data_IF_393054143501
#
_entry.id   IF_393054143501
#
_cell.length_a   1.000
_cell.length_b   1.000
_cell.length_c   1.000
_cell.angle_alpha   90.00
_cell.angle_beta   90.00
_cell.angle_gamma   90.00
#
_symmetry.space_group_name_H-M   'P 1'
#
loop_
_entity.id
_entity.type
_entity.pdbx_description
1 polymer ?
#
# COMPACT_ATOMS: atom_id res chain seq x y z
N UNK A 1 4.29 12.42 1.88
CA UNK A 1 2.90 12.64 1.17
C UNK A 1 2.73 14.00 0.91
N UNK A 2 1.55 14.20 -0.34
CA UNK A 2 0.75 15.62 -0.98
C UNK A 2 -0.40 15.32 -0.95
N UNK A 3 -0.72 16.67 -1.51
CA UNK A 3 -2.12 16.95 -2.39
C UNK A 3 -1.86 17.45 -3.68
N UNK A 4 -3.04 16.93 -3.94
CA UNK A 4 -2.79 17.19 -5.76
C UNK A 4 -4.67 18.04 -5.63
N UNK A 5 -4.61 19.03 -5.97
CA UNK A 5 -5.74 20.28 -6.14
C UNK A 5 -5.93 19.76 -7.53
N UNK A 6 -7.32 19.27 -8.59
CA UNK A 6 -7.99 19.30 -9.73
C UNK A 6 -8.41 20.61 -9.94
N UNK A 7 -7.94 20.92 -11.45
CA UNK A 7 -8.95 22.12 -12.16
C UNK A 7 -9.91 22.26 -12.12
N UNK A 8 -10.74 20.84 -12.23
CA UNK A 8 -12.16 21.06 -11.90
C UNK A 8 -12.89 19.95 -11.26
N UNK A 9 -14.08 19.93 -10.25
CA UNK A 9 -14.14 18.99 -9.74
C UNK A 9 -14.76 17.58 -10.27
N UNK A 10 -14.38 15.84 -10.04
CA UNK A 10 -14.69 14.97 -10.23
C UNK A 10 -16.52 14.60 -10.24
N UNK A 11 -17.06 14.29 -11.12
CA UNK A 11 -18.67 13.46 -10.89
C UNK A 11 -18.42 11.85 -11.13
N UNK A 12 -19.01 11.50 -9.46
CA UNK A 12 -18.57 10.59 -9.56
C UNK A 12 -19.73 9.34 -10.04
N UNK A 13 -19.23 8.25 -10.18
CA UNK A 13 -19.82 7.37 -11.06
C UNK A 13 -19.77 5.72 -10.54
N UNK A 14 -20.17 4.84 -11.32
CA UNK A 14 -19.70 3.55 -10.65
C UNK A 14 -18.28 3.15 -10.57
N UNK A 15 -17.32 3.86 -11.63
CA UNK A 15 -15.90 3.63 -11.99
C UNK A 15 -15.11 5.05 -10.88
N UNK A 16 -15.77 5.86 -10.78
CA UNK A 16 -15.08 6.92 -9.93
C UNK A 16 -15.98 6.83 -8.70
N UNK A 17 -15.00 6.60 -7.26
CA UNK A 17 -15.27 7.16 -6.31
C UNK A 17 -14.15 7.42 -5.25
N UNK A 18 -14.70 7.84 -4.19
CA UNK A 18 -13.54 8.39 -3.34
C UNK A 18 -12.97 8.07 -2.02
N UNK A 19 -12.00 7.57 -1.96
CA UNK A 19 -11.71 6.55 -0.82
C UNK A 19 -12.02 7.16 0.60
N UNK A 20 -11.94 6.46 1.79
CA UNK A 20 -12.49 7.52 2.74
C UNK A 20 -10.89 7.12 3.29
N UNK A 21 -10.85 8.83 4.11
CA UNK A 21 -9.55 8.69 5.26
C UNK A 21 -9.58 8.15 6.49
N UNK A 22 -8.50 7.81 7.29
CA UNK A 22 -8.70 6.73 8.39
C UNK A 22 -9.47 7.66 9.37
N UNK A 23 -9.90 7.15 9.97
CA UNK A 23 -10.33 7.83 11.62
C UNK A 23 -9.02 7.98 12.89
N UNK A 24 -8.75 8.98 12.65
CA UNK A 24 -7.86 9.34 14.09
C UNK A 24 -7.67 8.75 15.16
N UNK A 25 -8.49 7.61 15.48
CA UNK A 25 -9.11 6.79 16.64
C UNK A 25 -8.55 5.55 16.07
N UNK A 26 -8.47 5.18 14.69
CA UNK A 26 -8.50 3.79 14.41
C UNK A 26 -7.18 3.54 14.65
N UNK A 27 -7.18 1.87 15.07
CA UNK A 27 -5.97 0.81 15.24
C UNK A 27 -5.62 0.60 13.69
N UNK A 28 -4.95 0.39 13.18
CA UNK A 28 -4.65 0.29 12.36
C UNK A 28 -4.22 -1.43 12.49
N UNK A 29 -3.86 -1.25 13.51
CA UNK A 29 -3.45 -3.13 13.62
C UNK A 29 -4.88 -4.04 13.65
N UNK A 30 -6.10 -3.44 13.97
CA UNK A 30 -7.80 -4.10 13.97
C UNK A 30 -7.79 -4.10 11.98
N UNK A 31 -6.69 -3.73 11.19
CA UNK A 31 -7.28 -3.83 9.64
C UNK A 31 -6.80 -5.10 9.38
N UNK A 32 -7.71 -5.70 9.03
CA UNK A 32 -8.07 -6.97 7.95
C UNK A 32 -8.28 -7.18 6.79
N UNK A 33 -7.33 -7.68 6.10
CA UNK A 33 -7.63 -7.56 4.49
C UNK A 33 -7.53 -5.89 4.20
N UNK A 34 -6.28 -5.85 3.89
CA UNK A 34 -5.49 -4.79 3.58
C UNK A 34 -5.44 -4.83 1.57
N UNK A 35 -5.25 -4.36 0.42
CA UNK A 35 -5.05 -4.30 -0.16
C UNK A 35 -4.81 -3.06 -0.76
N UNK A 36 -3.42 -3.96 -2.09
CA UNK A 36 -2.47 -2.37 -2.39
C UNK A 36 -3.37 -2.60 -4.60
N UNK A 37 -3.26 -1.64 -4.94
CA UNK A 37 -3.74 -2.11 -5.91
C UNK A 37 -2.75 -0.40 -7.23
N UNK A 38 -2.10 -0.89 -8.56
CA UNK A 38 -1.60 -0.08 -9.12
C UNK A 38 -1.67 -0.68 -10.57
N UNK A 39 -0.57 -0.12 -11.74
CA UNK A 39 -0.06 -0.42 -13.14
C UNK A 39 2.00 -0.59 -13.20
N UNK A 40 1.95 -0.99 -11.92
CA UNK A 40 3.44 -1.00 -11.69
C UNK A 40 3.93 -2.31 -12.63
N UNK A 41 5.42 -2.65 -12.31
CA UNK A 41 5.47 -3.60 -12.91
C UNK A 41 4.95 -5.06 -12.39
N UNK A 42 4.98 -6.11 -12.98
CA UNK A 42 4.40 -7.26 -12.44
C UNK A 42 5.04 -8.62 -11.69
N UNK A 43 6.12 -7.97 -12.23
CA UNK A 43 7.46 -8.91 -11.69
C UNK A 43 9.08 -7.96 -11.75
N UNK A 44 9.82 -8.60 -11.05
CA UNK A 44 11.18 -8.26 -10.96
C UNK A 44 12.08 -8.33 -12.04
N UNK A 45 12.49 -7.13 -12.45
CA UNK A 45 13.42 -6.88 -13.70
C UNK A 45 12.60 -6.14 -15.05
N UNK A 46 11.23 -6.40 -14.78
CA UNK A 46 10.40 -6.18 -16.32
C UNK A 46 10.37 -4.87 -16.12
N UNK A 47 10.88 -4.05 -17.07
CA UNK A 47 10.68 -2.93 -17.45
C UNK A 47 9.12 -2.20 -17.79
N UNK A 48 8.63 -2.87 -18.33
CA UNK A 48 7.33 -2.89 -18.98
C UNK A 48 5.96 -2.34 -17.38
N UNK A 49 5.61 -1.59 -17.35
CA UNK A 49 4.27 -1.87 -16.44
C UNK A 49 3.17 -2.12 -17.06
N UNK A 50 2.32 -2.53 -16.26
CA UNK A 50 1.29 -3.42 -16.61
C UNK A 50 0.00 -2.59 -17.48
N UNK A 51 -0.12 -3.17 -18.43
CA UNK A 51 -1.53 -1.79 -19.42
C UNK A 51 -3.07 -1.78 -18.49
N UNK A 52 -3.17 -3.31 -17.08
CA UNK A 52 -3.98 -3.63 -16.40
C UNK A 52 -4.09 -3.35 -15.22
N UNK A 53 -5.12 -2.44 -14.85
CA UNK A 53 -4.77 -2.36 -12.71
C UNK A 53 -4.40 -3.57 -11.91
N UNK A 54 -3.95 -3.93 -11.65
CA UNK A 54 -3.68 -4.95 -10.64
C UNK A 54 -3.87 -4.50 -9.47
N UNK A 55 -4.49 -5.71 -8.46
CA UNK A 55 -4.58 -5.61 -7.24
C UNK A 55 -3.95 -6.92 -6.10
N UNK A 56 -3.56 -6.71 -5.01
CA UNK A 56 -3.11 -7.75 -4.36
C UNK A 56 -3.35 -7.28 -2.95
N UNK A 57 -3.94 -8.58 -2.47
CA UNK A 57 -4.32 -8.90 -1.08
C UNK A 57 -2.98 -8.93 -0.05
N UNK A 58 -2.93 -7.94 1.11
CA UNK A 58 -1.94 -7.74 1.63
C UNK A 58 -1.92 -8.05 3.01
N UNK A 59 -1.20 -8.54 4.29
CA UNK A 59 -1.13 -8.44 5.53
C UNK A 59 -0.64 -7.45 6.10
N UNK A 60 -0.98 -6.54 7.30
CA UNK A 60 -0.46 -5.69 7.77
C UNK A 60 0.63 -6.68 8.45
N UNK A 61 2.43 -5.90 8.83
CA UNK A 61 2.99 -6.45 10.01
C UNK A 61 3.57 -5.63 10.39
N UNK A 62 3.76 -5.81 11.98
CA UNK A 62 3.97 -5.61 12.63
C UNK A 62 5.46 -4.57 12.97
N UNK A 63 5.63 -3.59 13.27
CA UNK A 63 6.37 -2.36 13.14
C UNK A 63 7.81 -2.84 13.84
N UNK A 64 7.67 -3.61 14.57
CA UNK A 64 8.70 -4.48 15.44
C UNK A 64 9.41 -5.80 14.97
N UNK A 65 8.33 -6.02 14.08
CA UNK A 65 9.02 -7.32 12.68
C UNK A 65 9.74 -6.75 12.01
N UNK A 66 9.20 -5.39 11.64
CA UNK A 66 9.91 -4.76 10.38
C UNK A 66 11.19 -4.13 10.87
N UNK A 67 11.24 -3.57 11.80
CA UNK A 67 12.67 -3.51 12.60
C UNK A 67 13.26 -4.12 13.32
N UNK A 68 13.30 -5.65 12.67
CA UNK A 68 13.96 -6.29 13.49
C UNK A 68 15.45 -5.98 12.78
N UNK A 69 16.44 -7.03 13.12
CA UNK A 69 17.58 -6.79 12.54
C UNK A 69 18.03 -7.30 11.56
N UNK A 70 16.78 -8.64 11.18
CA UNK A 70 16.99 -9.16 10.22
C UNK A 70 15.97 -8.74 8.97
N UNK A 71 15.12 -7.48 9.23
CA UNK A 71 15.07 -6.59 8.09
C UNK A 71 15.14 -5.33 8.28
N UNK A 72 14.67 -4.59 8.46
CA UNK A 72 14.89 -3.16 8.33
C UNK A 72 15.55 -2.30 9.36
N UNK A 73 16.16 -3.32 10.54
CA UNK A 73 17.08 -2.81 11.62
C UNK A 73 16.87 -1.44 11.95
N UNK A 74 15.43 -1.15 12.11
CA UNK A 74 14.90 0.15 13.13
C UNK A 74 14.63 1.34 12.19
N UNK A 75 15.08 1.53 10.67
CA UNK A 75 15.32 2.26 9.66
C UNK A 75 13.50 2.84 9.37
N UNK A 76 12.56 1.91 9.31
CA UNK A 76 11.43 2.33 10.06
C UNK A 76 10.56 2.90 10.68
N UNK A 77 10.04 4.27 10.48
CA UNK A 77 9.49 5.24 11.34
C UNK A 77 8.06 4.89 11.97
N UNK A 78 7.52 5.31 12.93
CA UNK A 78 6.42 5.35 13.55
C UNK A 78 5.23 5.53 12.80
N UNK A 79 5.48 6.82 12.05
CA UNK A 79 4.70 7.13 10.91
C UNK A 79 4.57 6.27 9.52
N UNK A 80 4.98 5.33 9.31
CA UNK A 80 4.86 4.37 8.51
C UNK A 80 4.37 2.95 8.51
N UNK A 81 3.64 2.30 8.13
CA UNK A 81 3.33 1.07 8.03
C UNK A 81 3.86 0.48 7.13
N UNK A 82 4.20 -1.14 7.79
CA UNK A 82 4.52 -2.28 6.66
C UNK A 82 3.51 -3.19 6.34
N UNK A 83 3.29 -3.41 5.64
CA UNK A 83 2.34 -4.97 4.87
C UNK A 83 2.69 -5.52 3.88
N UNK A 84 2.25 -6.83 3.55
CA UNK A 84 3.20 -7.51 2.68
C UNK A 84 2.81 -9.23 3.17
N UNK A 85 3.46 -10.26 3.17
CA UNK A 85 4.17 -11.63 3.59
C UNK A 85 5.48 -12.03 4.02
N UNK A 86 5.76 -12.32 5.37
CA UNK A 86 7.21 -12.29 5.69
C UNK A 86 8.21 -13.87 4.61
N UNK A 87 6.98 -14.29 3.85
CA UNK A 87 7.52 -15.38 2.98
C UNK A 87 8.10 -14.57 1.71
N UNK A 88 7.59 -13.41 1.21
CA UNK A 88 8.26 -12.64 0.04
C UNK A 88 7.52 -13.10 -0.76
N UNK A 89 6.07 -13.29 -0.99
CA UNK A 89 5.84 -13.78 -2.13
C UNK A 89 4.57 -12.91 -3.07
N UNK A 90 4.54 -11.77 -2.30
CA UNK A 90 3.24 -10.74 -2.78
C UNK A 90 3.79 -8.96 -2.34
N UNK A 91 4.52 -8.66 -3.14
CA UNK A 91 5.11 -7.40 -2.78
C UNK A 91 4.78 -6.39 -3.74
N UNK A 92 5.14 -4.61 -3.51
CA UNK A 92 5.51 -3.96 -5.07
C UNK A 92 6.73 -4.04 -5.72
N UNK A 93 6.32 -4.48 -6.71
CA UNK A 93 7.67 -4.31 -7.71
C UNK A 93 6.96 -2.83 -8.19
N UNK A 94 8.65 -2.54 -8.41
CA UNK A 94 8.83 -1.18 -9.31
C UNK A 94 9.50 -0.72 -10.69
#
# INVERSE_FOLDING_TARGET
IALLELDHPVQCSPYIQMACVADPMLQVSDLHNCWVAGWGATAEGVKKPSDHLQEAKVQLIDLQVCNSSSWYAGDIHIHNLCAGYPEGTIDTCQ
#
